data_IF_814213893329
#
_entry.id   IF_814213893329
#
_cell.length_a   1.000
_cell.length_b   1.000
_cell.length_c   1.000
_cell.angle_alpha   90.00
_cell.angle_beta   90.00
_cell.angle_gamma   90.00
#
_symmetry.space_group_name_H-M   'P 1'
#
loop_
_entity.id
_entity.type
_entity.pdbx_description
1 polymer ?
#
# COMPACT_ATOMS: atom_id res chain seq x y z
N UNK A 1 18.17 21.14 -33.31
CA UNK A 1 18.70 19.74 -32.80
C UNK A 1 18.11 19.52 -31.62
N UNK A 2 16.90 18.74 -31.15
CA UNK A 2 16.89 18.47 -29.82
C UNK A 2 17.83 17.30 -28.90
N UNK A 3 18.02 18.17 -27.45
CA UNK A 3 18.98 17.30 -27.16
C UNK A 3 18.43 16.65 -26.21
N UNK A 4 19.31 15.05 -27.00
CA UNK A 4 19.02 13.15 -26.72
C UNK A 4 18.84 13.65 -25.13
N UNK A 5 17.79 12.55 -24.90
CA UNK A 5 17.66 12.20 -22.93
C UNK A 5 18.81 11.37 -22.72
N UNK A 6 19.39 12.41 -21.59
CA UNK A 6 20.24 11.25 -20.61
C UNK A 6 19.80 10.25 -19.95
N UNK A 7 20.15 9.40 -20.89
CA UNK A 7 19.87 7.66 -19.73
C UNK A 7 20.84 7.98 -18.80
N UNK A 8 20.16 8.65 -17.43
CA UNK A 8 20.95 8.18 -15.94
C UNK A 8 21.68 7.00 -15.66
N UNK A 9 22.64 6.68 -15.43
CA UNK A 9 22.99 5.64 -14.75
C UNK A 9 22.00 5.09 -13.67
N UNK A 10 22.13 3.71 -13.64
CA UNK A 10 21.34 2.55 -12.71
C UNK A 10 21.61 3.00 -11.12
N UNK A 11 22.45 4.10 -10.40
CA UNK A 11 22.77 4.08 -9.66
C UNK A 11 22.92 5.37 -8.91
N UNK A 12 22.49 6.21 -9.26
CA UNK A 12 22.01 7.53 -8.85
C UNK A 12 20.63 7.76 -9.25
N UNK A 13 19.72 7.13 -7.90
CA UNK A 13 17.69 7.80 -8.51
C UNK A 13 17.75 8.86 -8.04
N UNK A 14 16.71 9.11 -8.73
CA UNK A 14 16.56 10.85 -9.19
C UNK A 14 15.28 10.67 -8.46
N UNK A 15 15.22 9.87 -7.53
CA UNK A 15 13.90 9.50 -6.52
C UNK A 15 14.62 8.76 -5.44
N UNK A 16 15.55 9.55 -4.50
CA UNK A 16 15.94 9.20 -3.80
C UNK A 16 15.52 9.19 -2.32
N UNK A 17 14.47 9.94 -2.33
CA UNK A 17 13.49 10.31 -1.08
C UNK A 17 12.65 9.21 -1.20
N UNK A 18 12.32 8.43 -2.31
CA UNK A 18 11.30 8.32 -2.36
C UNK A 18 11.45 6.27 -2.77
N UNK A 19 12.63 5.93 -2.90
CA UNK A 19 13.40 5.01 -3.36
C UNK A 19 12.97 3.59 -3.30
N UNK A 20 12.31 3.49 -1.93
CA UNK A 20 11.66 2.40 -1.53
C UNK A 20 10.71 1.87 -2.32
N UNK A 21 9.43 2.96 -2.18
CA UNK A 21 8.19 3.40 -2.85
C UNK A 21 8.41 2.75 -3.89
N UNK A 22 9.12 3.50 -4.57
CA UNK A 22 9.77 3.02 -6.52
C UNK A 22 9.86 1.58 -6.59
N UNK A 23 10.39 0.40 -5.87
CA UNK A 23 10.85 -0.42 -5.74
C UNK A 23 9.83 -1.32 -5.45
N UNK A 24 9.17 -1.30 -4.77
CA UNK A 24 7.81 -2.20 -4.22
C UNK A 24 6.60 -1.58 -5.68
N UNK A 25 6.89 -0.48 -6.09
CA UNK A 25 5.70 -0.61 -7.09
C UNK A 25 6.46 -0.75 -8.60
N UNK A 26 8.02 -1.40 -8.86
CA UNK A 26 8.42 -1.78 -10.03
C UNK A 26 8.31 -3.22 -9.71
N UNK A 27 8.31 -3.85 -8.59
CA UNK A 27 8.08 -5.54 -8.50
C UNK A 27 6.80 -5.44 -9.16
N UNK A 28 5.68 -5.02 -8.45
CA UNK A 28 4.53 -4.81 -9.43
C UNK A 28 4.42 -4.95 -11.14
N UNK A 29 5.33 -4.26 -11.57
CA UNK A 29 5.42 -3.80 -12.57
C UNK A 29 5.43 -2.52 -13.28
N UNK A 30 5.10 -1.40 -12.97
CA UNK A 30 4.75 -0.11 -13.17
C UNK A 30 5.34 1.16 -11.67
N UNK A 31 5.87 2.65 -12.30
CA UNK A 31 6.42 3.55 -11.70
C UNK A 31 6.11 4.74 -12.42
N UNK A 32 5.73 5.90 -12.39
CA UNK A 32 5.21 7.02 -12.77
C UNK A 32 6.41 7.64 -13.55
N UNK A 33 7.99 7.33 -12.74
CA UNK A 33 8.54 8.11 -13.18
C UNK A 33 9.44 7.39 -14.55
N UNK A 34 9.21 5.83 -14.68
CA UNK A 34 9.76 5.44 -15.41
C UNK A 34 9.37 5.23 -16.88
N UNK A 35 10.86 5.63 -17.66
CA UNK A 35 10.74 5.58 -19.04
C UNK A 35 11.74 4.77 -20.23
N UNK A 36 11.58 4.43 -21.44
CA UNK A 36 12.07 3.33 -21.93
C UNK A 36 11.80 1.88 -22.42
N UNK A 37 13.03 1.41 -22.88
CA UNK A 37 12.21 -0.50 -23.20
C UNK A 37 12.31 -0.88 -22.26
N UNK A 38 12.93 -0.80 -20.74
CA UNK A 38 12.43 -1.43 -19.99
C UNK A 38 11.07 -0.83 -19.26
N UNK A 39 10.12 0.58 -19.14
CA UNK A 39 9.18 0.74 -19.04
C UNK A 39 8.15 -0.59 -19.69
N UNK A 40 8.45 -0.87 -20.97
CA UNK A 40 7.81 -1.61 -21.87
C UNK A 40 7.49 -3.16 -21.26
N UNK A 41 8.39 -3.43 -20.67
CA UNK A 41 8.73 -5.15 -20.14
C UNK A 41 7.96 -4.94 -18.56
N UNK A 42 8.14 -3.85 -18.19
CA UNK A 42 7.31 -3.46 -16.84
C UNK A 42 5.71 -3.66 -17.05
N UNK A 43 5.47 -2.44 -18.12
CA UNK A 43 3.87 -2.75 -18.35
C UNK A 43 3.59 -4.28 -18.77
N UNK A 44 4.04 -5.21 -19.44
CA UNK A 44 4.28 -6.38 -19.40
C UNK A 44 3.70 -7.24 -18.41
N UNK A 45 4.53 -7.20 -17.18
CA UNK A 45 4.69 -7.37 -15.84
C UNK A 45 3.49 -6.85 -15.21
N UNK A 46 3.06 -5.60 -15.46
CA UNK A 46 1.57 -4.78 -14.53
C UNK A 46 0.46 -5.71 -15.09
N UNK A 47 0.42 -5.89 -16.67
CA UNK A 47 -0.98 -6.39 -17.33
C UNK A 47 -1.54 -7.70 -16.81
N UNK A 48 -0.30 -8.55 -16.63
CA UNK A 48 0.00 -10.07 -16.29
C UNK A 48 -0.46 -10.48 -14.78
N UNK A 49 0.09 -9.10 -14.04
CA UNK A 49 -0.14 -8.91 -12.48
C UNK A 49 -1.81 -8.87 -12.43
N UNK A 50 -1.90 -7.41 -12.96
CA UNK A 50 -3.46 -7.03 -12.90
C UNK A 50 -4.63 -7.97 -13.35
N UNK A 51 -4.31 -8.76 -14.87
CA UNK A 51 -5.06 -9.48 -15.03
C UNK A 51 -5.75 -10.84 -14.09
N UNK A 52 -4.38 -11.60 -14.17
CA UNK A 52 -4.19 -12.67 -12.75
C UNK A 52 -4.62 -12.41 -11.49
N UNK A 53 -4.94 -10.71 -10.89
CA UNK A 53 -5.48 -10.43 -9.68
C UNK A 53 -7.45 -10.25 -10.45
N UNK A 54 -7.49 -9.87 -11.10
CA UNK A 54 -9.04 -9.56 -11.81
C UNK A 54 -9.98 -11.58 -12.23
N UNK A 55 -9.01 -12.30 -12.75
CA UNK A 55 -9.43 -13.73 -12.48
C UNK A 55 -9.51 -13.77 -11.17
N UNK A 56 -8.32 -14.26 -10.32
CA UNK A 56 -8.75 -14.75 -8.82
C UNK A 56 -10.11 -14.04 -8.05
N UNK A 57 -9.86 -12.85 -8.30
CA UNK A 57 -11.22 -11.91 -7.86
C UNK A 57 -12.55 -12.52 -8.65
N UNK A 58 -12.41 -13.01 -9.50
CA UNK A 58 -14.16 -13.03 -9.81
C UNK A 58 -13.82 -15.26 -9.35
N UNK A 59 -12.94 -15.88 -9.59
CA UNK A 59 -12.83 -17.00 -8.55
C UNK A 59 -13.54 -17.19 -7.59
N UNK A 60 -13.02 -15.93 -6.82
CA UNK A 60 -13.32 -15.88 -5.16
C UNK A 60 -14.66 -15.69 -5.02
N UNK A 61 -15.07 -14.67 -5.94
CA UNK A 61 -16.84 -14.47 -5.78
C UNK A 61 -17.29 -15.24 -6.21
N UNK A 62 -17.33 -16.02 -7.50
CA UNK A 62 -17.99 -16.91 -7.75
C UNK A 62 -18.14 -18.25 -6.46
N UNK A 63 -16.98 -18.29 -5.89
CA UNK A 63 -16.74 -19.47 -4.69
C UNK A 63 -18.05 -18.63 -3.85
N UNK A 64 -17.49 -17.85 -3.38
CA UNK A 64 -18.27 -16.99 -1.62
C UNK A 64 -19.96 -17.27 -2.42
N UNK A 65 -20.16 -17.03 -3.45
CA UNK A 65 -21.70 -16.47 -3.99
C UNK A 65 -22.10 -18.01 -3.93
N UNK A 66 -21.86 -19.34 -4.48
CA UNK A 66 -21.93 -20.73 -4.45
C UNK A 66 -22.18 -21.16 -2.88
N UNK A 67 -21.33 -20.39 -2.17
CA UNK A 67 -22.17 -20.77 -0.38
C UNK A 67 -22.59 -20.02 0.11
N UNK A 68 -23.14 -18.63 -0.30
CA UNK A 68 -24.38 -18.27 0.03
C UNK A 68 -25.16 -18.95 -0.57
N UNK A 69 -25.67 -19.42 -1.90
CA UNK A 69 -26.81 -20.38 -2.27
C UNK A 69 -26.58 -21.33 -1.58
N UNK A 70 -25.39 -22.10 -1.36
CA UNK A 70 -25.33 -23.64 0.12
C UNK A 70 -26.05 -23.28 1.43
N UNK A 71 -26.31 -21.82 1.78
CA UNK A 71 -26.68 -21.46 3.24
C UNK A 71 -25.35 -21.20 3.67
N UNK A 72 -24.36 -21.26 3.31
CA UNK A 72 -22.87 -21.18 4.49
C UNK A 72 -22.39 -19.73 4.31
N UNK A 73 -23.39 -19.13 4.64
CA UNK A 73 -23.15 -17.23 4.83
C UNK A 73 -21.71 -16.96 5.12
N UNK A 74 -21.78 -17.53 6.12
CA UNK A 74 -20.12 -17.15 6.93
C UNK A 74 -19.10 -17.75 6.31
N UNK A 75 -18.88 -18.93 5.21
CA UNK A 75 -17.93 -19.34 4.42
C UNK A 75 -17.65 -18.11 3.79
N UNK A 76 -18.90 -18.03 3.43
CA UNK A 76 -18.97 -16.80 1.98
C UNK A 76 -18.20 -15.41 2.77
N UNK A 77 -18.28 -14.88 3.79
CA UNK A 77 -18.02 -13.75 4.55
C UNK A 77 -16.46 -13.50 4.31
N UNK A 78 -16.30 -14.78 4.79
CA UNK A 78 -14.54 -15.23 5.22
C UNK A 78 -13.78 -15.20 3.33
N UNK A 79 -14.07 -15.88 2.90
CA UNK A 79 -13.65 -15.93 1.28
C UNK A 79 -14.03 -14.64 0.90
N UNK A 80 -15.25 -13.41 1.16
CA UNK A 80 -15.24 -11.81 -0.01
C UNK A 80 -14.03 -11.21 1.23
N UNK A 81 -13.65 -11.39 2.14
CA UNK A 81 -13.06 -10.71 2.78
C UNK A 81 -11.60 -10.32 2.42
N UNK A 82 -10.62 -11.55 1.96
CA UNK A 82 -9.19 -10.89 1.46
C UNK A 82 -9.69 -10.84 -0.61
N UNK A 83 -10.97 -11.33 -0.79
CA UNK A 83 -11.24 -10.82 -2.10
C UNK A 83 -11.36 -8.99 -2.57
N UNK A 84 -12.10 -8.19 -1.37
CA UNK A 84 -12.06 -7.19 -1.30
C UNK A 84 -11.12 -6.28 -1.10
N UNK A 85 -10.30 -6.86 -0.53
CA UNK A 85 -8.66 -6.19 -0.55
C UNK A 85 -8.32 -6.13 -1.83
N UNK A 86 -8.02 -7.29 -2.48
CA UNK A 86 -7.71 -7.31 -3.61
C UNK A 86 -8.33 -6.41 -4.62
N UNK A 87 -9.53 -6.45 -4.84
CA UNK A 87 -10.20 -4.90 -5.20
C UNK A 87 -10.34 -3.67 -4.89
N UNK A 88 -9.80 -3.66 -3.67
CA UNK A 88 -9.15 -1.95 -3.52
C UNK A 88 -7.88 -1.76 -3.81
N UNK A 89 -6.99 -2.95 -3.98
CA UNK A 89 -5.95 -2.89 -4.63
C UNK A 89 -5.84 -2.25 -6.36
N UNK A 90 -6.86 -2.88 -6.57
CA UNK A 90 -6.77 -2.33 -8.13
C UNK A 90 -7.30 -1.30 -8.01
N UNK A 91 -7.99 -0.87 -8.12
CA UNK A 91 -8.95 0.33 -7.74
C UNK A 91 -7.56 1.07 -7.81
N UNK A 92 -7.55 1.27 -6.28
CA UNK A 92 -6.26 1.77 -6.44
C UNK A 92 -4.89 2.50 -7.55
N UNK A 93 -4.48 1.34 -7.66
CA UNK A 93 -3.65 0.84 -8.98
C UNK A 93 -4.06 1.76 -10.01
N UNK A 94 -5.58 1.75 -10.38
CA UNK A 94 -6.03 2.14 -11.40
C UNK A 94 -6.13 3.84 -11.26
N UNK A 95 -6.01 4.26 -10.17
CA UNK A 95 -6.88 5.39 -10.26
C UNK A 95 -5.23 6.55 -10.10
N UNK A 96 -3.96 5.57 -9.78
CA UNK A 96 -2.95 6.19 -10.00
C UNK A 96 -1.83 5.93 -11.12
N UNK A 97 -2.75 5.18 -11.91
CA UNK A 97 -2.07 5.07 -13.48
C UNK A 97 -3.03 5.76 -13.89
N UNK A 98 -4.25 6.32 -14.14
CA UNK A 98 -5.19 7.31 -14.84
C UNK A 98 -4.34 8.46 -14.33
N UNK A 99 -4.24 8.99 -13.10
CA UNK A 99 -3.20 10.45 -12.89
C UNK A 99 -2.20 10.36 -12.99
N UNK A 100 -1.49 9.22 -14.38
CA UNK A 100 0.45 9.25 -13.93
C UNK A 100 1.48 10.30 -14.36
N UNK A 101 0.82 10.97 -15.25
CA UNK A 101 0.95 12.22 -15.91
C UNK A 101 1.19 13.14 -14.48
N UNK A 102 -0.27 13.58 -13.80
CA UNK A 102 0.09 14.73 -12.83
C UNK A 102 0.88 14.30 -11.68
N UNK A 103 0.87 12.68 -11.40
CA UNK A 103 1.60 12.44 -10.40
C UNK A 103 3.12 12.37 -10.71
N UNK A 104 3.82 12.00 -11.88
CA UNK A 104 4.76 12.40 -12.36
C UNK A 104 5.41 13.52 -11.89
N UNK A 105 4.35 14.62 -12.42
CA UNK A 105 4.99 16.14 -12.21
C UNK A 105 5.01 16.13 -10.88
N UNK A 106 4.32 15.77 -9.74
CA UNK A 106 4.08 16.35 -8.58
C UNK A 106 5.38 15.50 -8.05
N UNK A 107 5.88 14.40 -8.03
CA UNK A 107 6.30 13.50 -7.88
C UNK A 107 8.34 14.24 -8.19
N UNK A 108 8.09 14.87 -9.69
CA UNK A 108 9.49 15.63 -9.76
C UNK A 108 9.89 16.25 -8.93
N UNK A 109 8.55 17.50 -8.85
CA UNK A 109 8.55 18.66 -7.80
C UNK A 109 8.99 18.54 -6.85
N UNK A 110 8.91 17.63 -5.84
CA UNK A 110 9.08 17.07 -4.67
C UNK A 110 10.43 16.65 -4.24
N UNK A 111 10.77 15.91 -5.66
CA UNK A 111 12.42 15.64 -5.54
C UNK A 111 12.89 16.76 -5.77
N UNK A 112 12.86 17.60 -6.40
CA UNK A 112 13.74 18.82 -6.58
C UNK A 112 13.57 20.02 -5.58
N UNK A 113 12.54 20.24 -4.62
CA UNK A 113 12.61 20.54 -3.42
C UNK A 113 13.44 20.25 -2.52
N UNK A 114 13.66 18.64 -2.48
CA UNK A 114 14.84 17.87 -1.54
C UNK A 114 15.82 17.66 -1.55
N UNK A 115 16.25 18.02 -3.24
CA UNK A 115 17.85 18.28 -3.98
C UNK A 115 18.05 19.31 -3.84
N UNK A 116 17.38 20.92 -3.73
CA UNK A 116 17.84 21.86 -3.88
C UNK A 116 17.33 22.47 -2.02
N UNK A 117 17.36 21.04 -1.25
CA UNK A 117 17.78 21.72 0.47
C UNK A 117 19.16 22.51 0.80
N UNK A 118 18.59 23.78 1.17
CA UNK A 118 19.50 24.32 1.67
C UNK A 118 20.58 23.84 3.28
N UNK A 119 21.12 23.75 3.46
CA UNK A 119 22.18 22.89 4.92
C UNK A 119 21.83 22.77 6.07
N UNK A 120 20.71 24.00 6.10
CA UNK A 120 19.68 23.81 7.68
C UNK A 120 18.30 23.01 7.70
N UNK A 121 18.28 23.09 6.16
CA UNK A 121 16.78 22.03 5.70
C UNK A 121 16.98 20.67 5.98
N UNK A 122 18.08 20.14 5.33
CA UNK A 122 18.85 19.13 5.06
C UNK A 122 18.43 17.93 6.51
N UNK A 123 18.36 18.15 7.69
CA UNK A 123 18.32 17.34 9.05
C UNK A 123 16.71 16.95 8.96
N UNK A 124 15.94 17.77 8.51
CA UNK A 124 14.12 17.77 8.24
C UNK A 124 13.83 16.63 7.18
N UNK A 125 14.47 16.79 5.91
CA UNK A 125 15.00 15.86 5.01
C UNK A 125 15.10 14.34 5.13
N UNK A 126 16.02 14.76 5.83
CA UNK A 126 16.74 13.35 6.58
C UNK A 126 15.60 12.75 7.02
N UNK A 127 15.49 13.36 7.84
CA UNK A 127 14.08 12.64 8.87
C UNK A 127 13.33 12.10 8.12
N UNK A 128 12.42 12.80 7.26
CA UNK A 128 11.68 12.54 6.77
C UNK A 128 11.48 11.51 5.94
N UNK A 129 12.60 11.65 4.90
CA UNK A 129 12.97 10.23 4.40
C UNK A 129 13.26 8.80 4.91
N UNK A 130 14.00 9.08 6.04
CA UNK A 130 13.69 7.68 7.01
C UNK A 130 12.77 7.42 7.46
N UNK A 131 12.10 8.33 7.87
CA UNK A 131 10.90 7.69 8.70
C UNK A 131 9.68 7.18 7.02
N UNK A 132 9.83 8.19 6.30
CA UNK A 132 9.07 7.43 4.85
C UNK A 132 9.50 6.26 4.44
N UNK A 133 10.78 5.88 4.74
CA UNK A 133 11.40 4.26 4.15
C UNK A 133 10.69 3.30 5.35
N UNK A 134 10.83 3.83 6.43
CA UNK A 134 10.25 2.73 7.94
C UNK A 134 8.88 2.41 7.11
N UNK A 135 7.80 3.47 7.34
CA UNK A 135 6.79 3.07 7.24
C UNK A 135 5.94 2.18 5.78
N UNK A 136 7.40 2.74 4.84
CA UNK A 136 7.28 1.97 4.16
C UNK A 136 7.86 0.30 3.98
N UNK A 137 8.41 0.12 4.65
CA UNK A 137 9.03 -1.07 4.84
C UNK A 137 8.35 -1.68 5.94
N UNK A 138 7.46 -1.20 7.24
CA UNK A 138 6.86 -2.03 8.12
C UNK A 138 5.73 -2.62 7.40
N UNK A 139 5.22 -0.97 6.38
CA UNK A 139 3.87 -2.09 6.11
C UNK A 139 3.93 -3.31 4.67
N UNK A 140 4.90 -3.19 4.38
CA UNK A 140 5.34 -4.03 3.32
C UNK A 140 5.86 -5.49 4.20
N UNK A 141 6.43 -5.57 5.09
CA UNK A 141 6.42 -6.44 5.83
C UNK A 141 5.51 -7.36 6.16
N UNK A 142 4.33 -6.67 7.12
CA UNK A 142 2.96 -6.47 7.53
C UNK A 142 2.17 -7.45 6.12
N UNK A 143 2.18 -6.96 5.21
CA UNK A 143 1.66 -7.46 3.86
C UNK A 143 2.16 -8.88 3.59
N UNK A 144 3.77 -8.98 3.72
CA UNK A 144 4.48 -10.30 3.27
C UNK A 144 4.38 -11.40 4.17
N UNK A 145 4.19 -10.74 5.89
CA UNK A 145 3.96 -12.04 6.88
C UNK A 145 2.53 -12.79 6.74
N UNK A 146 1.63 -11.89 6.47
CA UNK A 146 0.05 -12.10 6.38
C UNK A 146 -0.09 -12.56 4.95
N UNK A 147 0.62 -12.71 3.73
CA UNK A 147 0.79 -13.40 2.80
C UNK A 147 1.22 -15.09 2.88
N UNK A 148 2.47 -14.75 3.96
CA UNK A 148 2.92 -16.15 3.66
C UNK A 148 2.19 -16.82 5.03
N UNK A 149 1.56 -16.16 5.85
CA UNK A 149 0.55 -16.88 6.93
C UNK A 149 -0.46 -17.82 6.04
N UNK A 150 -1.13 -17.27 4.67
CA UNK A 150 -2.25 -17.56 4.39
C UNK A 150 -1.39 -18.76 2.81
N UNK A 151 -0.22 -18.86 2.98
CA UNK A 151 0.39 -19.41 2.31
C UNK A 151 0.68 -20.66 2.43
N UNK A 152 1.21 -20.60 3.73
CA UNK A 152 1.53 -21.65 4.84
C UNK A 152 0.53 -22.28 5.52
N UNK A 153 -0.05 -21.74 6.51
CA UNK A 153 -1.40 -22.19 6.98
C UNK A 153 -2.53 -23.26 6.49
N UNK A 154 -2.41 -23.42 5.04
CA UNK A 154 -2.88 -24.61 4.60
C UNK A 154 -2.16 -25.56 4.62
N UNK A 155 -0.74 -25.57 4.49
CA UNK A 155 0.19 -26.83 4.18
C UNK A 155 0.33 -27.45 5.87
N UNK A 156 0.46 -26.49 6.21
CA UNK A 156 0.47 -26.71 8.02
C UNK A 156 -0.95 -27.61 7.92
N UNK A 157 -1.64 -27.32 7.78
CA UNK A 157 -3.33 -27.75 8.26
C UNK A 157 -2.80 -29.29 7.09
N UNK A 158 -2.87 -29.39 5.98
CA UNK A 158 -2.51 -30.82 5.53
C UNK A 158 -1.34 -31.73 5.89
N UNK A 159 -0.08 -30.95 6.11
CA UNK A 159 0.90 -31.60 6.82
C UNK A 159 0.28 -32.54 8.07
N UNK A 160 -0.25 -31.84 9.29
CA UNK A 160 -0.82 -32.28 10.39
C UNK A 160 -2.13 -33.24 10.06
N UNK A 161 -3.22 -33.06 9.46
CA UNK A 161 -3.95 -33.86 9.23
C UNK A 161 -3.30 -35.35 8.05
N UNK A 162 -2.31 -35.54 7.44
CA UNK A 162 -1.69 -36.60 7.02
C UNK A 162 -0.76 -37.17 8.28
N UNK A 163 -0.36 -36.35 9.33
CA UNK A 163 0.04 -37.29 10.25
C UNK A 163 -0.61 -37.68 11.39
N UNK A 164 -1.75 -37.02 11.97
CA UNK A 164 -2.72 -37.55 13.01
C UNK A 164 -3.69 -38.52 12.34
N UNK A 165 -4.08 -38.45 10.59
CA UNK A 165 -5.05 -39.54 10.40
C UNK A 165 -4.30 -39.97 9.10
N UNK A 166 -3.64 -40.80 9.08
CA UNK A 166 -3.26 -41.01 7.88
C UNK A 166 -3.60 -42.60 7.08
N UNK A 167 -5.02 -42.69 7.87
CA UNK A 167 -5.82 -43.79 7.00
C UNK A 167 -6.91 -42.91 6.46
N UNK A 168 -7.27 -41.40 6.65
CA UNK A 168 -8.04 -40.87 5.98
C UNK A 168 -7.90 -40.54 4.46
N UNK A 169 -8.19 -39.99 3.65
CA UNK A 169 -8.03 -39.56 2.38
C UNK A 169 -6.92 -38.30 2.67
N UNK A 170 -6.11 -38.00 1.81
CA UNK A 170 -5.40 -36.47 1.58
C UNK A 170 -6.55 -35.30 1.51
N UNK A 171 -6.18 -34.72 2.37
CA UNK A 171 -6.93 -33.43 2.36
C UNK A 171 -6.17 -32.46 1.31
N UNK A 172 -6.99 -31.41 0.33
CA UNK A 172 -6.37 -30.47 -0.20
C UNK A 172 -6.68 -29.05 -0.43
N UNK A 173 -6.15 -28.37 0.47
CA UNK A 173 -6.29 -26.74 0.20
C UNK A 173 -5.27 -25.77 -0.71
N UNK A 174 -5.83 -24.70 -0.97
CA UNK A 174 -5.40 -23.75 -1.76
C UNK A 174 -5.26 -22.41 -0.67
N UNK A 175 -4.37 -21.68 -1.35
CA UNK A 175 -4.05 -20.33 -0.31
C UNK A 175 -5.35 -19.56 -0.25
N UNK A 176 -6.41 -19.84 -1.13
CA UNK A 176 -7.44 -18.79 -1.42
C UNK A 176 -8.28 -20.07 -1.54
N UNK A 177 -10.15 -19.56 -0.93
CA UNK A 177 -10.93 -20.53 -1.48
C UNK A 177 -11.49 -20.20 -2.30
N UNK A 178 -11.61 -21.10 -3.74
CA UNK A 178 -11.83 -20.87 -4.86
C UNK A 178 -12.31 -21.91 -5.66
N UNK A 179 -13.53 -21.76 -6.84
CA UNK A 179 -13.97 -22.41 -7.17
C UNK A 179 -13.16 -22.47 -8.58
N UNK A 180 -12.54 -23.19 -9.13
CA UNK A 180 -11.45 -23.58 -10.43
C UNK A 180 -12.38 -24.62 -11.75
N UNK A 181 -12.54 -23.92 -12.58
CA UNK A 181 -12.77 -25.01 -13.58
C UNK A 181 -12.51 -26.04 -14.22
N UNK A 182 -11.51 -26.32 -13.25
CA UNK A 182 -10.71 -27.86 -13.34
C UNK A 182 -10.63 -28.21 -12.43
N UNK A 183 -10.57 -29.74 -12.31
CA UNK A 183 -9.99 -30.55 -11.29
C UNK A 183 -8.45 -30.24 -11.24
N UNK A 184 -8.25 -30.13 -9.36
CA UNK A 184 -6.97 -29.78 -9.54
C UNK A 184 -6.46 -30.64 -7.91
N UNK A 185 -7.46 -31.50 -7.52
CA UNK A 185 -6.72 -32.51 -6.52
C UNK A 185 -6.52 -33.77 -6.73
N UNK A 186 -5.18 -33.60 -7.29
CA UNK A 186 -4.41 -34.52 -7.89
C UNK A 186 -3.07 -34.31 -8.02
N UNK A 187 -2.00 -34.92 -8.03
CA UNK A 187 -0.61 -34.63 -8.46
C UNK A 187 -0.02 -34.68 -10.17
N UNK A 188 0.61 -33.90 -10.28
CA UNK A 188 1.14 -32.79 -10.18
C UNK A 188 0.20 -31.36 -10.42
N UNK A 189 -1.07 -31.18 -10.31
CA UNK A 189 -1.85 -30.50 -10.99
C UNK A 189 -2.16 -29.59 -9.49
N UNK A 190 -2.23 -30.16 -8.74
CA UNK A 190 -2.42 -29.41 -7.10
C UNK A 190 -1.19 -28.86 -6.77
N UNK A 191 0.31 -29.20 -6.77
CA UNK A 191 1.50 -28.33 -6.85
C UNK A 191 1.79 -27.20 -7.72
N UNK A 192 1.34 -27.69 -8.62
CA UNK A 192 1.40 -26.14 -10.10
C UNK A 192 0.21 -25.34 -9.54
N UNK A 193 -0.77 -25.49 -9.17
CA UNK A 193 -1.91 -24.96 -9.10
C UNK A 193 -1.84 -23.76 -7.73
N UNK A 194 -1.29 -24.57 -6.24
CA UNK A 194 -0.84 -24.21 -5.29
C UNK A 194 0.25 -23.24 -5.55
N UNK A 195 1.48 -23.10 -6.48
CA UNK A 195 2.61 -22.69 -6.59
C UNK A 195 2.29 -21.21 -6.96
N UNK A 196 1.17 -21.13 -8.07
CA UNK A 196 0.91 -20.46 -9.05
C UNK A 196 0.11 -19.29 -8.40
N UNK A 197 -1.30 -19.73 -7.29
CA UNK A 197 -1.88 -19.08 -6.46
C UNK A 197 -1.00 -18.48 -5.43
N UNK A 198 -0.21 -18.85 -5.02
CA UNK A 198 0.98 -18.43 -3.80
C UNK A 198 1.31 -17.19 -4.59
N UNK A 199 1.91 -17.34 -5.34
CA UNK A 199 2.52 -16.66 -6.38
C UNK A 199 1.56 -15.47 -6.49
N UNK A 200 0.52 -15.67 -7.37
CA UNK A 200 -0.72 -14.32 -7.64
C UNK A 200 -1.08 -13.80 -6.18
N UNK A 201 -1.71 -14.42 -5.12
CA UNK A 201 -1.51 -14.09 -3.72
C UNK A 201 -0.44 -13.18 -3.19
N UNK A 202 0.95 -13.04 -3.64
CA UNK A 202 2.01 -12.36 -3.65
C UNK A 202 1.56 -10.88 -4.30
N UNK A 203 1.09 -10.83 -5.31
CA UNK A 203 1.26 -9.06 -5.80
C UNK A 203 0.38 -8.43 -5.25
N UNK A 204 -0.76 -8.45 -4.64
CA UNK A 204 -1.40 -7.02 -3.66
C UNK A 204 -0.27 -6.70 -2.55
N UNK A 205 0.54 -7.87 -2.47
CA UNK A 205 1.21 -6.83 -1.17
C UNK A 205 2.15 -5.70 -1.80
N UNK A 206 2.46 -5.92 -3.48
CA UNK A 206 3.24 -4.33 -3.53
C UNK A 206 2.42 -3.98 -3.93
N UNK A 207 1.21 -4.11 -4.65
CA UNK A 207 0.24 -3.26 -5.00
C UNK A 207 -0.39 -2.16 -3.66
N UNK A 208 -0.65 -2.49 -2.80
CA UNK A 208 -0.95 -2.30 -1.62
C UNK A 208 0.12 -1.57 -1.10
N UNK A 209 1.64 -1.79 -0.34
CA UNK A 209 2.37 -1.44 -0.03
C UNK A 209 3.55 -0.46 -0.51
N UNK A 210 2.92 -0.64 -2.12
CA UNK A 210 3.14 0.26 -3.29
C UNK A 210 2.83 1.93 -2.93
N UNK A 211 1.08 1.45 -3.10
CA UNK A 211 0.76 2.84 -3.11
C UNK A 211 0.33 3.44 -2.00
N UNK A 212 0.07 2.94 -0.73
CA UNK A 212 0.05 3.29 0.66
C UNK A 212 1.46 4.12 1.11
N UNK A 213 2.91 3.06 1.21
CA UNK A 213 3.78 3.74 1.03
C UNK A 213 3.89 4.61 0.22
N UNK A 214 4.06 5.22 -0.82
CA UNK A 214 3.95 5.75 -2.05
C UNK A 214 3.01 7.45 -1.26
N UNK A 215 1.92 7.31 -0.58
CA UNK A 215 1.22 8.06 -0.07
C UNK A 215 1.47 8.40 0.87
N UNK A 216 2.13 7.95 1.77
CA UNK A 216 3.03 8.23 3.19
C UNK A 216 4.36 9.21 2.75
N UNK A 217 5.12 8.27 1.96
CA UNK A 217 6.11 9.21 1.80
C UNK A 217 6.02 10.82 0.97
N UNK A 218 5.03 10.39 0.14
CA UNK A 218 4.23 12.11 -0.28
C UNK A 218 3.95 13.03 1.10
N UNK A 219 2.83 12.06 1.67
CA UNK A 219 2.57 12.90 2.77
C UNK A 219 3.77 13.89 3.66
N UNK A 220 4.67 12.95 3.80
CA UNK A 220 5.75 13.43 4.90
C UNK A 220 6.79 14.49 4.43
N UNK A 221 7.08 14.33 2.41
CA UNK A 221 7.79 15.22 2.12
C UNK A 221 6.31 16.52 1.92
N UNK A 222 5.28 16.24 1.64
CA UNK A 222 4.49 17.52 2.11
C UNK A 222 4.56 18.71 3.24
N UNK A 223 4.45 17.72 4.16
CA UNK A 223 4.57 17.72 5.37
C UNK A 223 6.37 18.84 5.78
N UNK A 224 6.78 18.03 5.49
CA UNK A 224 8.31 18.69 5.59
C UNK A 224 8.59 20.53 5.27
N UNK A 225 7.35 20.88 3.77
CA UNK A 225 7.64 21.74 3.78
C UNK A 225 7.15 23.14 4.46
N UNK A 226 5.93 22.43 5.46
CA UNK A 226 5.19 23.39 6.57
C UNK A 226 5.98 22.99 7.41
N UNK A 227 7.12 22.47 7.98
CA UNK A 227 8.11 22.44 9.06
C UNK A 227 9.30 23.22 8.67
N UNK A 228 9.62 23.59 7.34
CA UNK A 228 10.51 24.08 6.85
C UNK A 228 10.18 25.72 7.08
N UNK A 229 9.03 26.18 6.79
CA UNK A 229 7.91 27.33 6.83
C UNK A 229 8.31 27.44 8.39
N UNK A 230 7.87 27.05 9.54
CA UNK A 230 8.32 26.70 10.86
C UNK A 230 9.27 27.26 10.83
N UNK A 231 10.95 26.37 10.68
CA UNK A 231 11.73 27.04 10.99
C UNK A 231 12.41 28.17 10.56
N UNK A 232 11.79 28.73 9.60
CA UNK A 232 12.45 29.89 8.68
C UNK A 232 11.48 31.23 9.62
N UNK A 233 10.50 30.76 9.77
CA UNK A 233 9.65 31.43 11.16
C UNK A 233 10.28 32.04 12.53
N UNK A 234 10.29 30.94 13.09
CA UNK A 234 11.46 30.29 14.30
C UNK A 234 12.90 31.13 14.15
N UNK A 235 13.39 30.91 13.56
CA UNK A 235 14.65 31.66 12.82
C UNK A 235 14.86 33.18 12.19
N UNK A 236 13.56 33.46 12.61
CA UNK A 236 13.52 34.93 12.26
C UNK A 236 13.87 35.92 13.29
N UNK A 237 15.28 36.01 13.37
CA UNK A 237 16.01 36.98 14.39
C UNK A 237 15.01 38.78 14.46
N UNK A 238 14.75 38.96 15.02
CA UNK A 238 14.54 40.18 15.46
C UNK A 238 15.88 40.63 16.18
N UNK A 239 16.96 41.60 15.61
CA UNK A 239 18.12 41.90 16.40
C UNK A 239 17.35 43.08 17.58
N UNK A 240 17.10 42.22 18.59
CA UNK A 240 16.69 43.90 19.82
C UNK A 240 17.50 44.46 20.04
N UNK A 241 19.05 44.53 19.08
CA UNK A 241 19.65 45.85 19.26
C UNK A 241 18.99 46.97 18.88
N UNK A 242 19.70 48.08 19.21
CA UNK A 242 19.02 49.65 19.41
C UNK A 242 20.41 49.68 17.75
N UNK A 243 19.74 49.36 16.83
CA UNK A 243 20.35 49.53 15.59
C UNK A 243 19.62 50.67 14.96
N UNK A 244 21.08 51.76 14.45
CA UNK A 244 20.66 53.12 14.34
C UNK A 244 20.49 53.01 12.73
N UNK A 245 20.22 51.65 12.17
CA UNK A 245 19.41 51.71 10.50
C UNK A 245 18.19 51.14 10.42
N UNK A 246 17.13 51.43 11.21
CA UNK A 246 15.92 51.04 11.24
C UNK A 246 15.03 50.83 10.10
N UNK A 247 15.39 51.47 9.30
CA UNK A 247 14.84 51.44 7.67
C UNK A 247 15.64 50.09 7.06
N UNK A 248 16.80 50.32 7.12
CA UNK A 248 17.11 49.01 6.37
C UNK A 248 16.86 47.42 7.10
N UNK A 249 16.80 47.62 8.71
CA UNK A 249 16.39 46.32 9.09
C UNK A 249 14.78 45.79 8.93
N UNK A 250 13.73 46.67 8.74
CA UNK A 250 12.43 47.12 8.36
C UNK A 250 12.60 46.03 6.66
N UNK A 251 13.35 46.40 6.35
CA UNK A 251 13.49 46.08 4.50
C UNK A 251 14.35 44.64 4.90
N UNK A 252 15.05 44.13 5.39
CA UNK A 252 15.51 42.68 5.63
C UNK A 252 14.26 42.10 5.83
N UNK A 253 13.82 42.18 7.27
CA UNK A 253 12.71 41.34 7.42
C UNK A 253 11.28 41.43 6.77
N UNK A 254 11.17 42.65 5.93
CA UNK A 254 10.16 42.54 5.08
C UNK A 254 10.34 41.59 3.95
N UNK A 255 11.76 41.31 3.67
CA UNK A 255 12.50 40.80 2.50
C UNK A 255 12.03 39.39 3.15
N UNK A 256 12.73 38.87 3.67
CA UNK A 256 12.60 37.18 5.09
C UNK A 256 10.84 36.73 5.22
N UNK A 257 10.20 37.88 5.43
CA UNK A 257 8.81 37.47 5.93
C UNK A 257 8.16 37.28 4.15
N UNK A 258 8.30 37.84 3.28
CA UNK A 258 7.58 37.64 1.52
C UNK A 258 8.71 36.62 1.44
N UNK A 259 9.50 35.92 1.57
CA UNK A 259 10.06 34.46 1.19
C UNK A 259 9.28 33.29 2.27
N UNK A 260 9.27 33.73 2.93
CA UNK A 260 8.87 32.76 3.85
C UNK A 260 7.05 32.81 3.96
N UNK A 261 6.46 33.78 3.20
CA UNK A 261 5.09 33.36 2.48
C UNK A 261 4.74 32.99 1.08
N UNK A 262 5.82 33.17 0.75
CA UNK A 262 5.60 32.32 -0.85
C UNK A 262 6.03 30.71 -0.83
N UNK A 263 7.05 30.43 0.28
CA UNK A 263 7.15 29.13 1.03
C UNK A 263 5.65 28.43 1.54
N UNK A 264 5.36 29.40 1.92
CA UNK A 264 4.05 28.76 2.39
C UNK A 264 2.80 28.89 1.99
N UNK A 265 2.44 29.60 0.74
CA UNK A 265 1.63 29.63 -0.23
C UNK A 265 1.70 28.29 -1.30
N UNK A 266 3.35 27.86 -1.76
CA UNK A 266 4.04 26.69 -2.31
C UNK A 266 3.22 25.42 -1.72
N UNK A 267 3.66 25.55 -0.08
CA UNK A 267 3.17 24.37 0.59
C UNK A 267 1.75 23.97 0.62
N UNK A 268 1.24 25.22 0.50
CA UNK A 268 -0.58 24.97 0.16
C UNK A 268 -1.05 24.67 -0.69
N UNK A 269 -0.10 24.92 -1.76
CA UNK A 269 -0.32 24.90 -3.37
C UNK A 269 -0.39 23.10 -3.16
N UNK A 270 1.07 22.24 -2.99
CA UNK A 270 1.55 20.94 -3.02
C UNK A 270 0.47 20.13 -1.77
N UNK A 271 -0.25 20.98 -1.01
CA UNK A 271 -1.32 19.61 -0.17
C UNK A 271 -2.38 20.19 -0.72
N UNK A 272 -2.69 20.90 -2.01
CA UNK A 272 -3.76 20.50 -2.58
C UNK A 272 -3.63 19.73 -3.75
N UNK A 273 -2.30 19.83 -4.07
CA UNK A 273 -2.15 18.98 -5.30
C UNK A 273 -1.99 17.35 -5.11
N UNK A 274 -1.26 17.16 -3.88
CA UNK A 274 -1.20 15.54 -3.30
C UNK A 274 -2.69 15.50 -3.05
N UNK A 275 -3.70 16.04 -2.24
CA UNK A 275 -5.38 15.78 -2.05
C UNK A 275 -5.95 15.52 -3.49
N UNK A 276 -5.60 16.28 -4.26
CA UNK A 276 -6.49 15.79 -5.70
C UNK A 276 -5.96 15.02 -6.22
N UNK A 277 -4.61 14.32 -6.02
CA UNK A 277 -4.08 12.76 -6.81
C UNK A 277 -4.60 11.89 -5.60
N UNK A 278 -4.86 11.74 -4.21
CA UNK A 278 -4.63 10.17 -3.65
C UNK A 278 -5.95 10.48 -3.05
N UNK A 279 -7.23 11.38 -2.80
CA UNK A 279 -8.11 11.49 -2.29
C UNK A 279 -9.25 10.30 -3.07
N UNK A 280 -8.90 9.86 -4.38
CA UNK A 280 -9.91 8.44 -4.78
C UNK A 280 -9.12 7.36 -4.27
N UNK A 281 -7.54 7.12 -3.79
CA UNK A 281 -7.25 5.93 -3.22
C UNK A 281 -7.47 6.06 -1.69
N UNK A 282 -7.70 6.88 -0.81
CA UNK A 282 -8.00 7.29 0.37
C UNK A 282 -9.10 6.87 0.80
N UNK A 283 -10.20 7.03 0.14
CA UNK A 283 -11.28 6.96 -0.28
C UNK A 283 -11.91 5.44 -0.24
N UNK A 284 -11.06 4.78 -1.16
CA UNK A 284 -11.01 3.64 -1.67
C UNK A 284 -10.74 2.88 -0.70
N UNK A 285 -9.59 3.12 0.11
CA UNK A 285 -9.33 2.42 1.20
C UNK A 285 -10.02 2.00 2.66
N UNK A 286 -10.92 3.60 2.97
CA UNK A 286 -12.16 4.01 3.94
C UNK A 286 -12.85 3.23 3.81
N UNK A 287 -13.55 2.95 2.48
CA UNK A 287 -15.08 2.44 1.90
C UNK A 287 -14.33 0.87 2.04
N UNK A 288 -13.77 0.68 1.96
CA UNK A 288 -12.82 -1.17 1.35
C UNK A 288 -12.78 -1.84 3.14
N UNK A 289 -12.19 -1.16 3.83
CA UNK A 289 -11.58 -0.97 5.29
C UNK A 289 -12.83 -0.90 6.31
N UNK A 290 -14.24 0.31 5.68
CA UNK A 290 -15.34 -0.05 6.69
C UNK A 290 -16.06 -1.23 6.01
N UNK A 291 -16.54 -1.91 5.38
CA UNK A 291 -17.07 -3.09 5.32
C UNK A 291 -16.26 -4.48 5.05
N UNK A 292 -15.30 -4.25 5.17
CA UNK A 292 -14.15 -5.16 5.73
C UNK A 292 -14.84 -5.73 7.41
N UNK A 293 -14.64 -4.63 8.15
CA UNK A 293 -15.01 -4.42 9.72
C UNK A 293 -15.92 -4.84 9.77
N UNK A 294 -16.99 -4.62 9.02
CA UNK A 294 -18.69 -4.80 9.00
C UNK A 294 -18.49 -6.06 9.32
N UNK A 295 -18.05 -6.98 8.23
CA UNK A 295 -17.51 -8.28 7.67
C UNK A 295 -17.08 -9.38 8.77
N UNK A 296 -15.98 -8.79 9.48
CA UNK A 296 -15.19 -9.42 10.47
C UNK A 296 -16.55 -9.37 11.85
N UNK A 297 -17.08 -8.43 11.98
CA UNK A 297 -17.52 -8.22 12.74
C UNK A 297 -19.23 -9.69 13.23
N UNK A 298 -19.63 -9.66 11.81
CA UNK A 298 -20.65 -10.67 11.64
C UNK A 298 -19.71 -11.70 11.64
N UNK A 299 -18.81 -11.88 10.97
CA UNK A 299 -18.14 -13.12 11.14
C UNK A 299 -17.46 -14.02 12.91
N UNK A 300 -17.34 -12.64 13.97
CA UNK A 300 -16.53 -12.70 15.02
C UNK A 300 -17.92 -13.16 16.00
N UNK A 301 -19.25 -12.17 15.76
CA UNK A 301 -20.75 -12.48 16.10
C UNK A 301 -20.82 -14.46 16.18
N UNK A 302 -20.30 -15.25 15.04
CA UNK A 302 -20.93 -16.29 15.34
C UNK A 302 -20.13 -17.07 16.55
N UNK A 303 -18.24 -17.21 16.05
CA UNK A 303 -17.56 -17.53 17.26
C UNK A 303 -18.40 -17.82 18.53
N UNK A 304 -18.50 -16.03 19.06
CA UNK A 304 -19.11 -16.08 20.53
C UNK A 304 -20.29 -16.59 20.36
N UNK A 305 -21.37 -16.69 19.79
CA UNK A 305 -22.11 -17.70 19.35
C UNK A 305 -22.41 -19.15 19.29
N UNK A 306 -21.51 -19.81 19.10
CA UNK A 306 -20.84 -21.00 19.17
C UNK A 306 -19.98 -21.42 20.11
N UNK A 307 -19.18 -20.53 20.78
CA UNK A 307 -18.48 -21.00 22.09
C UNK A 307 -19.33 -20.52 23.23
N UNK A 308 -20.13 -19.73 23.42
CA UNK A 308 -21.29 -19.66 24.11
C UNK A 308 -22.16 -20.93 24.72
N UNK A 309 -22.59 -21.37 23.38
CA UNK A 309 -23.58 -22.56 22.81
C UNK A 309 -22.51 -23.93 23.86
N UNK A 310 -21.26 -23.94 23.61
CA UNK A 310 -20.45 -25.29 23.88
C UNK A 310 -20.71 -24.98 25.64
N UNK A 311 -20.21 -23.75 26.10
CA UNK A 311 -20.50 -23.55 27.59
C UNK A 311 -21.74 -24.19 28.27
N UNK A 312 -22.55 -23.48 27.47
CA UNK A 312 -24.08 -24.13 27.72
C UNK A 312 -24.07 -25.42 27.70
N UNK A 313 -23.91 -26.59 27.11
CA UNK A 313 -23.45 -27.78 27.01
C UNK A 313 -22.88 -28.53 27.93
N UNK A 314 -21.46 -27.87 28.11
CA UNK A 314 -20.58 -28.57 29.00
C UNK A 314 -21.21 -27.89 30.68
N UNK A 315 -21.85 -26.93 30.94
CA UNK A 315 -22.72 -26.31 32.40
C UNK A 315 -23.67 -27.96 32.43
N UNK A 316 -24.35 -28.18 31.42
CA UNK A 316 -25.49 -29.23 31.95
C UNK A 316 -24.97 -30.57 31.47
N UNK A 317 -23.74 -30.65 31.55
CA UNK A 317 -22.70 -32.20 31.52
C UNK A 317 -22.69 -32.01 33.13
N UNK A 318 -22.09 -31.04 33.47
CA UNK A 318 -21.55 -30.91 35.10
C UNK A 318 -22.35 -30.73 36.22
N UNK A 319 -24.15 -30.47 35.64
CA UNK A 319 -24.80 -29.96 36.17
C UNK A 319 -25.76 -31.78 36.69
N UNK A 320 -25.37 -32.71 35.96
CA UNK A 320 -25.78 -34.20 35.63
C UNK A 320 -24.90 -34.93 36.73
#
# INVERSE_FOLDING_TARGET
MPKTSSVHPFRQSRYEPLQSQRRAFRIFGYYPGDSGFLHWSLVGVFLFHYWSQVQLCYWEFRHGWAKIREGEVFVALEVMTPTLSRVGALLKCSFLIAERKSLKKFLDKLVELHDQADENEKPIYKWVTYWSRQFTNFEQNFFLVTCLFFSLFPLGVMLFNSIMNPNNPRIFLLPTQVTLPYEYKYSPMFELTFLLMSYITFTPCFMLGGSDGLFIGVSLLVSSQFRLVQQQLENLEVEESLSEDVPAENKRILKQLKQIVQRHNQAIEMSQEMSSLFVPNVFTCYTIAAVKLGMACLIMSKIIRTAGSYMTIMQSFVEN
#
